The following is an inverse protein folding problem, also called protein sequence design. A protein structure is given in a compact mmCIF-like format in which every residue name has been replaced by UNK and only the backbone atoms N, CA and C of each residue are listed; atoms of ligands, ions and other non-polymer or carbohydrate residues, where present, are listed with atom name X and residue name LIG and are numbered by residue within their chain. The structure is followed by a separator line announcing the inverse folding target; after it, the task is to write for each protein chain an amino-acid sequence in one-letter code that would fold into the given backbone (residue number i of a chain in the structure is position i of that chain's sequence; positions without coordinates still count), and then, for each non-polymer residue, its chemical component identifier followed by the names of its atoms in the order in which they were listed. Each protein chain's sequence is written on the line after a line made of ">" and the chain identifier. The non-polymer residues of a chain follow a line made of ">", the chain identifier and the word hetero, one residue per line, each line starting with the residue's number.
data_IF_728873831481
#
_entry.id   IF_728873831481
#
_cell.length_a   1.000
_cell.length_b   1.000
_cell.length_c   1.000
_cell.angle_alpha   90.00
_cell.angle_beta   90.00
_cell.angle_gamma   90.00
#
_symmetry.space_group_name_H-M   'P 1'
#
loop_
_entity.id
_entity.type
_entity.pdbx_description
1 polymer ?
#
# COMPACT_ATOMS: atom_id res chain seq x y z
N UNK A 1 23.39 15.85 18.43
CA UNK A 1 22.29 15.17 17.71
C UNK A 1 21.20 14.65 18.93
N UNK A 2 20.63 15.83 19.51
CA UNK A 2 19.67 16.07 20.54
C UNK A 2 19.13 16.83 20.47
N UNK A 3 18.22 17.16 19.81
CA UNK A 3 17.34 18.57 20.04
C UNK A 3 15.54 17.97 19.40
N UNK A 4 15.73 16.91 19.20
CA UNK A 4 14.16 16.65 18.70
C UNK A 4 13.78 15.89 20.46
N UNK A 5 13.99 15.80 21.71
CA UNK A 5 14.11 14.52 23.01
C UNK A 5 13.07 16.06 23.59
N UNK A 6 13.35 17.23 23.41
CA UNK A 6 13.64 18.38 24.14
C UNK A 6 12.22 19.05 23.88
N UNK A 7 11.13 18.45 23.04
CA UNK A 7 9.75 18.95 22.25
C UNK A 7 9.25 18.25 22.88
N UNK A 8 8.78 17.24 23.62
CA UNK A 8 8.45 16.42 24.18
C UNK A 8 7.44 15.26 22.76
N UNK A 9 7.97 15.37 21.47
CA UNK A 9 7.36 14.68 20.68
C UNK A 9 8.00 13.37 20.70
N UNK A 10 7.88 12.25 20.85
CA UNK A 10 8.21 11.20 20.78
C UNK A 10 9.22 10.86 19.51
N UNK A 11 10.35 10.15 19.74
CA UNK A 11 10.84 9.66 18.72
C UNK A 11 10.53 8.53 17.48
N UNK A 12 9.95 7.17 18.15
CA UNK A 12 9.07 6.49 17.77
C UNK A 12 7.85 6.31 17.90
N UNK A 13 6.75 5.67 16.86
CA UNK A 13 5.31 5.09 17.29
C UNK A 13 5.71 3.53 17.18
N UNK A 14 4.59 2.80 17.83
CA UNK A 14 4.04 1.61 17.93
C UNK A 14 4.45 1.32 16.07
N UNK A 15 4.85 -0.13 15.64
CA UNK A 15 5.01 0.07 14.63
C UNK A 15 3.74 -0.48 14.26
N UNK A 16 3.21 -0.31 12.75
CA UNK A 16 1.99 -1.24 12.02
C UNK A 16 2.55 -2.41 11.40
N UNK A 17 1.82 -3.69 11.68
CA UNK A 17 1.98 -4.44 10.79
C UNK A 17 0.99 -5.60 11.38
N UNK A 18 1.33 -6.91 10.48
CA UNK A 18 0.04 -7.77 10.81
C UNK A 18 -0.70 -7.90 10.45
N UNK A 19 -1.84 -6.80 9.90
CA UNK A 19 -2.89 -6.44 9.60
C UNK A 19 -3.02 -7.54 8.33
N UNK A 20 -3.46 -8.95 8.78
CA UNK A 20 -3.55 -10.39 7.96
C UNK A 20 -4.74 -10.80 8.77
N UNK A 21 -5.84 -11.14 7.90
CA UNK A 21 -6.91 -12.09 8.68
C UNK A 21 -6.92 -13.16 8.44
N UNK A 22 -5.54 -14.11 8.06
CA UNK A 22 -5.24 -15.35 7.92
C UNK A 22 -4.46 -15.21 9.71
N UNK A 23 -4.50 -14.69 10.24
CA UNK A 23 -4.12 -14.59 11.56
C UNK A 23 -2.44 -15.35 12.34
N UNK A 24 -1.69 -14.64 10.76
CA UNK A 24 -0.38 -14.92 11.19
C UNK A 24 -0.13 -13.94 11.04
N UNK A 25 1.28 -13.99 11.71
CA UNK A 25 2.60 -12.49 11.51
C UNK A 25 3.23 -11.92 10.70
N UNK A 26 3.23 -10.90 10.13
CA UNK A 26 4.21 -10.30 9.15
C UNK A 26 5.94 -10.19 9.57
N UNK A 27 7.06 -10.46 9.21
CA UNK A 27 8.06 -9.86 9.77
C UNK A 27 8.15 -7.93 9.95
N UNK A 28 7.69 -7.66 10.72
CA UNK A 28 7.65 -6.10 10.84
C UNK A 28 8.19 -5.63 12.03
N UNK A 29 8.60 -4.28 11.86
CA UNK A 29 9.60 -3.37 12.91
C UNK A 29 8.61 -2.88 13.86
N UNK A 30 8.88 -3.46 15.34
CA UNK A 30 8.29 -3.33 16.33
C UNK A 30 7.73 -1.83 16.69
N UNK A 31 8.96 -0.54 16.26
CA UNK A 31 8.76 0.84 15.98
C UNK A 31 8.78 1.45 14.90
N UNK A 32 7.68 2.53 14.55
CA UNK A 32 8.41 3.42 13.37
C UNK A 32 8.81 4.57 13.94
N UNK A 33 9.62 4.72 13.65
CA UNK A 33 10.49 6.05 13.54
C UNK A 33 9.61 7.58 13.26
N UNK A 34 9.40 8.30 14.05
CA UNK A 34 8.39 9.39 13.23
C UNK A 34 9.27 9.91 12.09
N UNK A 35 10.52 10.23 11.93
CA UNK A 35 11.12 10.68 10.84
C UNK A 35 10.49 9.78 9.41
N UNK A 36 10.81 9.03 9.79
CA UNK A 36 10.04 7.97 8.65
C UNK A 36 9.20 8.60 7.95
N UNK A 37 7.93 8.04 8.95
CA UNK A 37 6.62 8.32 8.74
C UNK A 37 6.17 10.24 7.93
N UNK A 38 7.37 11.39 8.60
CA UNK A 38 7.37 12.47 7.72
C UNK A 38 8.09 11.98 6.26
N UNK A 39 8.82 11.59 6.18
CA UNK A 39 9.42 11.34 4.56
C UNK A 39 8.73 10.53 3.79
N UNK A 40 7.79 9.56 4.38
CA UNK A 40 6.55 9.29 3.83
C UNK A 40 5.20 9.85 2.99
N UNK A 41 5.02 10.79 4.24
CA UNK A 41 4.48 11.75 4.02
C UNK A 41 4.62 12.76 2.60
N UNK A 42 5.74 13.00 2.81
CA UNK A 42 6.55 13.63 1.64
C UNK A 42 6.43 13.14 0.03
N UNK A 43 7.08 11.39 0.17
CA UNK A 43 6.94 11.20 -0.79
C UNK A 43 5.24 10.84 -1.41
N UNK A 44 4.35 10.28 -0.51
CA UNK A 44 3.63 10.32 -0.84
C UNK A 44 2.72 11.72 -1.55
N UNK A 45 2.75 13.06 -1.02
CA UNK A 45 2.39 13.95 -1.59
C UNK A 45 3.11 14.14 -2.81
N UNK A 46 4.71 13.94 -3.27
CA UNK A 46 5.11 13.92 -4.67
C UNK A 46 4.68 12.79 -5.42
N UNK A 47 4.14 11.54 -5.73
CA UNK A 47 3.43 10.82 -6.26
C UNK A 47 2.00 11.18 -6.50
N UNK A 48 1.65 11.57 -5.69
CA UNK A 48 0.12 12.42 -6.03
C UNK A 48 0.26 13.22 -7.11
N UNK A 49 1.17 14.62 -6.69
CA UNK A 49 1.17 15.51 -8.02
C UNK A 49 1.63 15.17 -9.00
N UNK A 50 2.32 13.65 -9.47
CA UNK A 50 2.86 13.12 -10.73
C UNK A 50 2.14 12.04 -11.13
N UNK A 51 0.66 11.49 -10.57
CA UNK A 51 0.18 10.45 -10.70
C UNK A 51 -0.10 10.41 -12.50
N UNK A 52 -0.59 11.56 -13.08
CA UNK A 52 -0.72 12.01 -14.42
C UNK A 52 0.51 11.04 -15.39
N UNK A 53 1.43 11.14 -14.69
CA UNK A 53 2.65 10.58 -15.13
C UNK A 53 2.78 9.24 -15.37
N UNK A 54 1.96 8.58 -14.88
CA UNK A 54 1.52 6.79 -15.18
C UNK A 54 1.04 7.11 -16.18
N UNK A 55 1.44 6.19 -17.68
CA UNK A 55 0.21 6.07 -18.56
C UNK A 55 0.44 4.36 -19.08
N UNK A 56 1.12 3.98 -18.71
CA UNK A 56 1.60 2.54 -18.91
C UNK A 56 0.34 1.13 -18.46
N UNK A 57 0.32 0.48 -19.05
CA UNK A 57 -1.00 -0.36 -18.18
C UNK A 57 -0.89 -0.93 -16.95
N UNK A 58 -1.45 -0.49 -16.41
CA UNK A 58 -1.87 -1.17 -14.63
C UNK A 58 -2.82 -1.87 -14.40
N UNK A 59 -2.31 -2.80 -12.77
CA UNK A 59 -3.09 -3.42 -12.58
C UNK A 59 -3.08 -3.36 -11.25
N UNK A 60 -4.11 -2.96 -10.38
CA UNK A 60 -4.90 -2.54 -9.03
C UNK A 60 -5.21 -3.65 -8.10
N UNK A 61 -4.73 -4.04 -7.18
CA UNK A 61 -5.29 -4.77 -6.11
C UNK A 61 -5.79 -3.92 -5.19
N UNK A 62 -6.99 -3.79 -4.14
CA UNK A 62 -7.62 -3.35 -3.39
C UNK A 62 -8.35 -4.37 -2.17
N UNK A 63 -7.78 -4.62 -1.33
CA UNK A 63 -8.81 -5.37 -0.09
C UNK A 63 -9.77 -4.28 0.45
N UNK A 64 -10.87 -4.96 0.64
CA UNK A 64 -12.23 -4.23 0.88
C UNK A 64 -12.11 -4.62 2.40
N UNK A 65 -11.64 -4.42 3.15
CA UNK A 65 -11.40 -4.83 4.36
C UNK A 65 -9.34 -4.47 4.58
N UNK A 66 -9.52 -3.10 5.04
CA UNK A 66 -7.80 -2.57 5.09
C UNK A 66 -7.82 -1.71 6.12
N UNK A 67 -7.23 -1.74 7.31
CA UNK A 67 -7.13 -0.97 8.29
C UNK A 67 -5.82 0.00 8.02
N UNK A 68 -5.05 -0.13 7.51
CA UNK A 68 -3.92 0.43 7.30
C UNK A 68 -3.88 1.57 6.14
N UNK A 69 -4.56 1.42 5.14
CA UNK A 69 -4.53 1.92 4.05
C UNK A 69 -6.11 2.18 3.18
N UNK A 70 -6.94 3.41 3.50
CA UNK A 70 -8.78 3.05 2.93
C UNK A 70 -8.35 2.58 1.47
N UNK A 71 -9.54 1.67 1.07
CA UNK A 71 -9.28 1.33 -0.08
C UNK A 71 -9.96 2.54 -1.13
N UNK A 72 -10.12 3.57 -0.72
CA UNK A 72 -10.44 4.61 -1.29
C UNK A 72 -9.26 5.09 -1.79
N UNK A 73 -8.08 5.02 -1.99
CA UNK A 73 -6.65 5.53 -2.29
C UNK A 73 -6.84 4.56 -3.77
N UNK A 74 -6.82 3.48 -3.68
CA UNK A 74 -6.71 2.95 -4.92
C UNK A 74 -7.70 2.97 -6.50
N UNK A 75 -9.16 3.14 -5.79
CA UNK A 75 -10.15 4.21 -6.24
C UNK A 75 -9.50 5.59 -7.38
N UNK A 76 -9.18 6.19 -6.17
CA UNK A 76 -8.29 7.41 -6.45
C UNK A 76 -7.24 7.17 -7.36
N UNK A 77 -6.32 6.24 -7.69
CA UNK A 77 -5.07 5.66 -8.65
C UNK A 77 -5.53 5.90 -9.48
N UNK A 78 -7.01 4.44 -9.44
CA UNK A 78 -7.71 4.00 -10.97
C UNK A 78 -8.07 5.25 -11.97
N UNK A 79 -8.82 5.98 -11.21
CA UNK A 79 -9.17 7.37 -11.58
C UNK A 79 -8.49 8.50 -12.39
N UNK A 80 -7.36 8.56 -11.40
CA UNK A 80 -6.12 9.60 -11.75
C UNK A 80 -4.98 9.36 -12.30
N UNK A 81 -4.48 8.13 -12.97
CA UNK A 81 -3.74 7.77 -13.63
C UNK A 81 -4.23 7.95 -15.16
N UNK A 82 -3.35 8.37 -16.11
CA UNK A 82 -3.08 8.66 -17.78
C UNK A 82 -3.56 6.88 -17.96
N UNK A 83 -2.80 6.07 -17.90
CA UNK A 83 -2.92 4.46 -18.09
C UNK A 83 -4.64 4.40 -19.18
N UNK A 84 -4.36 3.90 -20.40
CA UNK A 84 -5.68 3.30 -20.84
C UNK A 84 -5.98 2.06 -20.71
N UNK A 85 -4.89 1.01 -20.22
CA UNK A 85 -4.88 0.01 -19.67
C UNK A 85 -5.31 -0.34 -18.46
N UNK A 86 -6.38 0.17 -18.02
CA UNK A 86 -6.10 -0.36 -16.21
C UNK A 86 -7.38 -1.49 -15.81
N UNK A 87 -7.18 -2.24 -14.59
CA UNK A 87 -7.71 -2.91 -13.82
C UNK A 87 -7.67 -2.82 -12.62
N UNK A 88 -8.78 -2.50 -11.99
CA UNK A 88 -8.86 -2.82 -10.19
C UNK A 88 -9.17 -4.01 -9.52
N UNK A 89 -8.74 -4.92 -9.31
CA UNK A 89 -9.38 -6.17 -8.35
C UNK A 89 -9.37 -6.01 -6.95
N UNK A 90 -10.44 -6.28 -6.72
CA UNK A 90 -11.22 -6.18 -5.21
C UNK A 90 -10.54 -7.54 -4.69
N UNK A 91 -9.87 -7.19 -3.34
CA UNK A 91 -9.63 -8.65 -2.62
C UNK A 91 -10.66 -8.72 -1.44
N UNK A 92 -11.55 -9.81 -1.42
CA UNK A 92 -12.59 -9.80 -0.88
C UNK A 92 -12.51 -10.65 0.92
N UNK A 93 -11.51 -11.07 1.03
CA UNK A 93 -11.25 -11.96 1.83
C UNK A 93 -9.70 -12.05 2.54
N UNK A 94 -9.14 -10.64 2.46
CA UNK A 94 -7.90 -10.19 2.68
C UNK A 94 -7.58 -8.80 3.56
N UNK A 95 -6.97 -8.83 4.25
CA UNK A 95 -6.33 -7.39 5.24
C UNK A 95 -5.13 -6.21 4.20
N UNK A 96 -4.95 -5.61 5.06
CA UNK A 96 -3.97 -4.76 4.43
C UNK A 96 -2.40 -5.65 3.51
N UNK A 97 -1.64 -6.62 4.46
CA UNK A 97 -1.11 -7.36 3.75
C UNK A 97 -1.18 -8.43 2.99
N UNK A 98 -1.95 -8.51 1.79
CA UNK A 98 -3.25 -9.18 0.82
C UNK A 98 -2.13 -10.33 0.86
N UNK A 99 -0.78 -10.23 0.20
CA UNK A 99 0.79 -10.86 -0.27
C UNK A 99 0.64 -12.14 0.96
N UNK A 100 0.32 -11.84 2.07
CA UNK A 100 0.54 -12.85 2.94
C UNK A 100 -1.17 -13.60 3.83
N UNK A 101 -1.51 -13.43 3.07
CA UNK A 101 -3.45 -13.88 3.28
C UNK A 101 -4.24 -14.10 2.30
N UNK A 102 -5.70 -14.80 3.02
CA UNK A 102 -6.37 -15.31 2.05
C UNK A 102 -6.30 -15.51 0.25
N UNK A 103 -6.20 -14.21 0.06
CA UNK A 103 -6.45 -14.14 -1.51
C UNK A 103 -4.95 -13.83 -2.07
N UNK A 104 -3.95 -14.40 -1.73
CA UNK A 104 -2.24 -14.63 -1.99
C UNK A 104 -2.48 -15.09 -3.39
N UNK A 105 -3.24 -16.55 -3.43
CA UNK A 105 -3.31 -16.89 -5.25
C UNK A 105 -4.18 -16.52 -5.74
N UNK A 106 -4.87 -15.31 -5.56
CA UNK A 106 -5.36 -14.75 -6.78
C UNK A 106 -4.85 -13.74 -7.47
N UNK A 107 -3.92 -12.49 -6.04
CA UNK A 107 -2.99 -11.97 -6.25
C UNK A 107 -2.07 -12.56 -7.56
N UNK A 108 -1.19 -13.62 -7.19
CA UNK A 108 -0.41 -14.20 -8.05
C UNK A 108 -1.28 -14.43 -9.39
N UNK A 109 -1.87 -15.42 -9.47
CA UNK A 109 -2.69 -15.26 -10.85
C UNK A 109 -2.93 -14.43 -11.64
N UNK A 110 -3.85 -13.34 -10.85
CA UNK A 110 -3.89 -12.13 -12.08
C UNK A 110 -2.70 -11.21 -12.10
N UNK A 111 -1.79 -11.14 -11.32
CA UNK A 111 -0.60 -10.81 -11.63
C UNK A 111 0.35 -11.69 -13.15
N UNK A 112 0.03 -12.97 -13.11
CA UNK A 112 0.68 -13.39 -13.70
C UNK A 112 -0.18 -13.46 -15.25
N UNK A 113 -1.45 -13.73 -15.61
CA UNK A 113 -2.81 -13.27 -16.26
C UNK A 113 -2.09 -11.95 -17.02
N UNK A 114 -2.10 -10.87 -16.20
CA UNK A 114 -1.66 -9.52 -17.24
C UNK A 114 -0.39 -9.15 -17.63
N UNK A 115 0.55 -9.79 -16.88
CA UNK A 115 1.97 -9.72 -17.47
C UNK A 115 2.48 -10.83 -18.51
N UNK A 116 1.48 -11.10 -19.28
CA UNK A 116 1.01 -12.61 -20.35
C UNK A 116 0.40 -11.40 -21.17
N UNK A 117 -0.79 -10.97 -20.82
CA UNK A 117 -1.81 -10.11 -21.78
C UNK A 117 -0.61 -8.80 -22.71
N UNK A 118 0.74 -8.81 -21.86
CA UNK A 118 1.66 -7.78 -22.26
C UNK A 118 2.33 -8.11 -22.99
N UNK A 119 3.23 -9.24 -23.24
CA UNK A 119 4.50 -9.95 -23.87
C UNK A 119 3.98 -10.25 -25.43
#
# INVERSE_FOLDING_TARGET
>A
MLILGSLGIPRFAKGVGSDIKKGIKEPAYELTPIRATKQLALLLRLVRNNIKDVDQPILIFSSKEDHVVPPQNQRWIYENVSSQTKELVTLENSYHVATMDYDLELIERKSLEFIQKLL
#
